data_IF_040512505451
#
_entry.id   IF_040512505451
#
_cell.length_a   1.000
_cell.length_b   1.000
_cell.length_c   1.000
_cell.angle_alpha   90.00
_cell.angle_beta   90.00
_cell.angle_gamma   90.00
#
_symmetry.space_group_name_H-M   'P 1'
#
loop_
_entity.id
_entity.type
_entity.pdbx_description
1 polymer ?
#
# COMPACT_ATOMS: atom_id res chain seq x y z
N UNK A 1 -3.62 -14.52 -32.20
CA UNK A 1 -3.27 -12.84 -32.20
C UNK A 1 -3.84 -11.96 -31.61
N UNK A 2 -3.35 -11.55 -30.76
CA UNK A 2 -3.18 -10.65 -29.62
C UNK A 2 -3.71 -9.64 -29.80
N UNK A 3 -5.12 -8.78 -29.44
CA UNK A 3 -4.88 -7.16 -29.96
C UNK A 3 -4.28 -6.59 -28.98
N UNK A 4 -4.01 -5.62 -30.00
CA UNK A 4 -2.73 -4.75 -29.41
C UNK A 4 -3.18 -3.89 -28.48
N UNK A 5 -4.49 -3.86 -28.43
CA UNK A 5 -5.08 -2.96 -27.04
C UNK A 5 -4.91 -3.22 -25.34
N UNK A 6 -4.43 -4.85 -25.45
CA UNK A 6 -4.55 -5.06 -24.30
C UNK A 6 -3.13 -6.14 -23.67
N UNK A 7 -1.73 -5.20 -24.10
CA UNK A 7 -0.99 -5.85 -23.32
C UNK A 7 -0.43 -5.62 -22.06
N UNK A 8 0.01 -6.79 -20.97
CA UNK A 8 0.58 -6.77 -19.93
C UNK A 8 1.72 -5.90 -19.81
N UNK A 9 2.41 -5.99 -20.68
CA UNK A 9 3.70 -5.18 -20.75
C UNK A 9 3.55 -3.58 -22.09
N UNK A 10 2.86 -2.89 -21.78
CA UNK A 10 2.82 -1.70 -22.97
C UNK A 10 3.66 -1.15 -23.17
N UNK A 11 3.32 -0.56 -24.52
CA UNK A 11 5.06 0.31 -25.35
C UNK A 11 4.86 1.40 -24.37
N UNK A 12 6.32 2.20 -24.58
CA UNK A 12 6.13 3.54 -23.49
C UNK A 12 5.25 4.23 -23.57
N UNK A 13 4.52 4.63 -24.98
CA UNK A 13 3.89 5.43 -25.07
C UNK A 13 2.43 5.83 -24.33
N UNK A 14 1.98 4.27 -24.69
CA UNK A 14 0.67 3.67 -24.18
C UNK A 14 1.05 3.91 -22.95
N UNK A 15 1.99 3.37 -21.84
CA UNK A 15 2.68 3.70 -20.77
C UNK A 15 2.18 4.88 -19.93
N UNK A 16 2.99 5.70 -20.97
CA UNK A 16 3.17 7.72 -20.08
C UNK A 16 1.74 8.05 -20.16
N UNK A 17 1.18 7.26 -21.87
CA UNK A 17 -0.46 8.21 -21.51
C UNK A 17 -1.07 7.66 -19.93
N UNK A 18 -1.08 6.44 -19.75
CA UNK A 18 -1.93 5.40 -18.74
C UNK A 18 -1.73 6.31 -18.00
N UNK A 19 -0.21 6.68 -17.42
CA UNK A 19 0.13 6.59 -16.38
C UNK A 19 0.18 8.82 -15.76
N UNK A 20 -0.18 9.56 -17.27
CA UNK A 20 -0.53 10.88 -17.15
C UNK A 20 -1.99 10.67 -16.57
N UNK A 21 -3.31 10.18 -17.54
CA UNK A 21 -4.81 10.26 -17.55
C UNK A 21 -4.60 9.89 -15.97
N UNK A 22 -3.97 8.35 -15.28
CA UNK A 22 -4.26 8.14 -13.87
C UNK A 22 -3.83 9.73 -13.02
N UNK A 23 -2.91 10.34 -13.24
CA UNK A 23 -2.22 11.27 -12.27
C UNK A 23 -3.11 12.64 -12.22
N UNK A 24 -4.14 12.85 -13.66
CA UNK A 24 -4.72 14.02 -13.64
C UNK A 24 -6.41 13.83 -12.60
N UNK A 25 -6.99 12.64 -13.08
CA UNK A 25 -7.87 11.73 -12.44
C UNK A 25 -8.00 11.97 -11.05
N UNK A 26 -6.66 11.52 -10.32
CA UNK A 26 -6.70 11.84 -8.93
C UNK A 26 -6.25 13.22 -8.47
N UNK A 27 -5.91 13.86 -9.25
CA UNK A 27 -5.69 15.56 -9.13
C UNK A 27 -7.26 16.17 -9.41
N UNK A 28 -7.94 15.55 -9.89
CA UNK A 28 -9.49 15.67 -9.53
C UNK A 28 -10.26 15.56 -8.52
N UNK A 29 -10.17 14.21 -8.36
CA UNK A 29 -10.67 13.41 -6.87
C UNK A 29 -10.13 14.35 -5.81
N UNK A 30 -9.02 14.58 -5.70
CA UNK A 30 -8.71 15.31 -4.59
C UNK A 30 -9.03 16.69 -4.46
N UNK A 31 -9.23 17.15 -5.26
CA UNK A 31 -9.53 18.80 -5.53
C UNK A 31 -11.01 18.93 -4.99
N UNK A 32 -11.85 17.78 -5.59
CA UNK A 32 -13.06 17.77 -5.51
C UNK A 32 -13.42 17.18 -3.59
N UNK A 33 -12.06 16.94 -2.76
CA UNK A 33 -12.77 15.91 -1.64
C UNK A 33 -13.10 16.72 -0.56
N UNK A 34 -12.77 17.98 -0.26
CA UNK A 34 -13.48 19.01 0.98
C UNK A 34 -15.20 18.92 0.36
N UNK A 35 -15.42 19.02 -1.28
CA UNK A 35 -17.22 18.32 -1.13
C UNK A 35 -17.98 17.38 -1.45
N UNK A 36 -17.03 16.01 -0.55
CA UNK A 36 -17.59 15.00 -0.31
C UNK A 36 -17.89 14.71 1.15
N UNK A 37 -18.99 13.68 1.06
CA UNK A 37 -18.81 13.30 2.62
C UNK A 37 -17.61 12.31 3.05
N UNK A 38 -17.45 13.41 4.36
CA UNK A 38 -16.36 12.01 5.40
C UNK A 38 -16.81 10.69 5.12
N UNK A 39 -18.27 10.34 5.60
CA UNK A 39 -18.91 8.93 5.85
C UNK A 39 -19.41 8.62 4.55
N UNK A 40 -18.67 7.24 3.74
CA UNK A 40 -19.57 6.77 2.62
C UNK A 40 -20.91 6.28 2.62
N UNK A 41 -21.34 6.85 1.77
CA UNK A 41 -22.49 6.74 1.37
C UNK A 41 -23.28 5.03 0.61
N UNK A 42 -21.69 4.10 0.49
CA UNK A 42 -21.93 3.22 0.01
C UNK A 42 -21.61 2.61 -1.56
N UNK A 43 -20.80 1.81 -2.41
CA UNK A 43 -20.83 1.76 -3.33
C UNK A 43 -22.37 1.77 -4.35
N UNK A 44 -22.60 2.35 -5.56
CA UNK A 44 -23.87 2.70 -6.22
C UNK A 44 -24.36 1.18 -6.64
N UNK A 45 -25.66 1.01 -6.42
CA UNK A 45 -26.34 0.02 -7.20
C UNK A 45 -26.23 -0.63 -8.21
N UNK A 46 -25.40 0.73 -9.16
CA UNK A 46 -25.17 -0.32 -10.77
C UNK A 46 -23.88 -0.30 -10.55
N UNK A 47 -23.18 0.41 -9.59
CA UNK A 47 -21.47 -0.21 -9.83
C UNK A 47 -21.44 -1.77 -8.78
N UNK A 48 -22.06 -2.08 -7.72
CA UNK A 48 -22.62 -3.55 -7.49
C UNK A 48 -22.92 -4.45 -8.18
N UNK A 49 -23.96 -4.13 -9.27
CA UNK A 49 -24.15 -4.88 -10.29
C UNK A 49 -23.13 -5.15 -11.08
N UNK A 50 -22.57 -4.12 -11.86
CA UNK A 50 -21.13 -4.22 -12.79
C UNK A 50 -20.17 -4.82 -12.10
N UNK A 51 -19.77 -4.58 -10.90
CA UNK A 51 -18.85 -5.33 -10.16
C UNK A 51 -19.68 -7.10 -10.19
N UNK A 52 -20.42 -7.38 -9.62
CA UNK A 52 -20.64 -8.75 -9.82
C UNK A 52 -21.08 -9.73 -11.30
N UNK A 53 -21.29 -8.43 -12.25
CA UNK A 53 -21.10 -8.85 -13.25
C UNK A 53 -19.93 -9.22 -14.36
N UNK A 54 -18.89 -9.01 -13.66
CA UNK A 54 -17.41 -8.83 -13.72
C UNK A 54 -16.95 -9.96 -13.94
N UNK A 55 -16.44 -10.42 -15.38
CA UNK A 55 -15.65 -11.31 -15.37
C UNK A 55 -14.66 -11.59 -15.98
N UNK A 56 -13.20 -11.94 -15.20
CA UNK A 56 -12.25 -11.99 -15.80
C UNK A 56 -11.53 -12.79 -16.79
N UNK A 57 -12.61 -12.83 -18.09
CA UNK A 57 -12.29 -14.10 -19.14
C UNK A 57 -12.18 -13.43 -20.61
N UNK A 58 -11.68 -12.03 -20.36
CA UNK A 58 -11.88 -11.05 -21.25
C UNK A 58 -11.13 -9.69 -20.69
N UNK A 59 -10.09 -9.49 -21.24
CA UNK A 59 -9.35 -8.44 -20.91
C UNK A 59 -9.99 -6.79 -20.99
N UNK A 60 -9.84 -5.85 -20.36
CA UNK A 60 -10.54 -4.72 -20.42
C UNK A 60 -9.44 -3.25 -20.39
N UNK A 61 -9.69 -2.30 -20.71
CA UNK A 61 -8.68 -1.12 -20.80
C UNK A 61 -8.76 -0.59 -19.66
N UNK A 62 -6.93 -0.26 -19.37
CA UNK A 62 -6.96 0.19 -18.13
C UNK A 62 -7.31 1.19 -17.48
N UNK A 63 -7.31 2.53 -18.40
CA UNK A 63 -7.86 3.45 -18.29
C UNK A 63 -9.14 3.75 -17.61
N UNK A 64 -10.03 2.97 -18.70
CA UNK A 64 -11.67 2.53 -17.91
C UNK A 64 -11.75 2.35 -16.27
N UNK A 65 -10.75 1.41 -16.54
CA UNK A 65 -11.23 0.08 -14.97
C UNK A 65 -10.54 1.21 -14.12
N UNK A 66 -9.19 1.97 -14.38
CA UNK A 66 -9.08 2.85 -13.08
C UNK A 66 -10.17 3.87 -12.90
N UNK A 67 -10.53 4.43 -13.63
CA UNK A 67 -11.87 5.27 -13.65
C UNK A 67 -12.76 4.78 -12.86
N UNK A 68 -13.31 3.58 -13.28
CA UNK A 68 -14.28 3.07 -12.85
C UNK A 68 -14.20 2.61 -11.60
N UNK A 69 -12.80 2.43 -10.64
CA UNK A 69 -12.32 2.01 -9.42
C UNK A 69 -12.43 3.32 -8.68
N UNK A 70 -12.09 4.30 -9.59
CA UNK A 70 -11.83 5.52 -8.72
C UNK A 70 -13.05 5.90 -8.23
N UNK A 71 -13.91 5.98 -8.96
CA UNK A 71 -15.47 6.13 -8.66
C UNK A 71 -16.40 5.42 -7.81
N UNK A 72 -16.04 4.47 -7.80
CA UNK A 72 -16.25 3.45 -6.94
C UNK A 72 -15.70 3.57 -5.56
N UNK A 73 -14.81 3.97 -5.38
CA UNK A 73 -13.55 4.28 -4.10
C UNK A 73 -14.40 5.95 -3.43
N UNK A 74 -14.52 6.71 -4.86
CA UNK A 74 -14.87 8.16 -4.21
C UNK A 74 -16.65 8.36 -3.55
N UNK A 75 -17.03 7.18 -3.38
CA UNK A 75 -18.70 6.70 -2.99
C UNK A 75 -18.28 5.88 -1.89
N UNK A 76 -17.63 5.09 -1.95
CA UNK A 76 -17.58 3.60 -0.90
C UNK A 76 -16.71 3.49 -0.09
N UNK A 77 -15.37 4.21 0.02
CA UNK A 77 -14.79 4.30 1.25
C UNK A 77 -14.93 6.01 2.33
N UNK A 78 -14.28 5.73 3.51
CA UNK A 78 -13.96 6.85 4.16
C UNK A 78 -13.09 7.43 3.71
N UNK A 79 -13.08 8.46 3.50
CA UNK A 79 -12.28 9.92 2.74
C UNK A 79 -11.49 10.15 4.09
N UNK A 80 -10.52 9.30 4.21
CA UNK A 80 -9.47 10.03 5.35
C UNK A 80 -8.43 10.87 4.91
N UNK A 81 -8.54 11.34 3.38
CA UNK A 81 -8.51 12.56 3.23
C UNK A 81 -8.78 14.12 3.53
N UNK A 82 -10.20 13.37 3.89
CA UNK A 82 -10.96 14.91 4.08
C UNK A 82 -10.42 15.63 5.09
N UNK A 83 -10.86 16.55 5.26
CA UNK A 83 -10.21 17.85 6.17
C UNK A 83 -10.80 17.72 7.27
N UNK A 84 -12.13 17.67 7.39
CA UNK A 84 -13.22 16.87 8.14
C UNK A 84 -12.91 15.80 8.94
N UNK A 85 -12.31 14.74 8.20
CA UNK A 85 -12.47 13.49 9.06
C UNK A 85 -11.40 13.41 10.23
N UNK A 86 -12.15 13.35 11.71
CA UNK A 86 -11.82 13.28 13.19
C UNK A 86 -11.77 11.99 13.46
N UNK A 87 -11.34 11.10 13.01
CA UNK A 87 -11.96 9.38 13.25
C UNK A 87 -10.87 8.52 13.19
N UNK A 88 -10.98 7.95 14.04
CA UNK A 88 -10.01 6.60 14.24
C UNK A 88 -8.44 7.20 14.30
N UNK A 89 -7.45 6.15 14.01
CA UNK A 89 -5.93 6.16 13.82
C UNK A 89 -5.62 5.89 12.62
N UNK A 90 -6.27 5.92 11.48
CA UNK A 90 -6.49 6.23 10.31
C UNK A 90 -5.38 7.64 9.69
N UNK A 91 -4.35 7.67 9.44
CA UNK A 91 -4.38 8.86 8.81
C UNK A 91 -4.42 9.07 7.52
N UNK A 92 -4.45 10.40 6.53
CA UNK A 92 -4.10 10.62 5.37
C UNK A 92 -2.67 10.47 4.51
N UNK A 93 -2.85 9.69 3.84
CA UNK A 93 -1.47 9.59 3.25
C UNK A 93 -1.18 10.82 2.50
N UNK A 94 0.35 11.34 2.42
CA UNK A 94 1.24 12.15 2.31
C UNK A 94 1.68 12.18 0.56
N UNK A 95 1.50 12.92 -0.13
CA UNK A 95 1.72 12.73 -1.31
C UNK A 95 3.62 12.02 -1.70
N UNK A 96 4.41 12.24 -0.63
CA UNK A 96 5.68 11.85 -0.44
C UNK A 96 5.44 9.84 -0.29
N UNK A 97 4.79 9.54 0.41
CA UNK A 97 4.23 7.87 0.66
C UNK A 97 3.35 7.95 -0.70
N UNK A 98 2.76 8.44 -1.57
CA UNK A 98 2.15 8.21 -2.70
C UNK A 98 3.56 8.11 -3.81
N UNK A 99 4.29 8.74 -3.73
CA UNK A 99 5.12 8.80 -4.94
C UNK A 99 6.24 7.46 -4.46
N UNK A 100 6.27 7.07 -3.07
CA UNK A 100 7.37 5.83 -2.74
C UNK A 100 6.58 4.52 -2.83
N UNK A 101 4.92 4.81 -2.85
CA UNK A 101 4.32 3.36 -3.51
C UNK A 101 4.40 3.33 -4.29
N UNK A 102 4.88 4.48 -5.65
CA UNK A 102 4.80 4.20 -7.01
C UNK A 102 6.57 4.19 -7.71
N UNK A 103 7.34 4.35 -6.86
CA UNK A 103 8.50 3.56 -6.72
C UNK A 103 8.81 2.31 -6.36
N UNK A 104 8.09 1.82 -4.81
CA UNK A 104 8.14 0.04 -5.22
C UNK A 104 7.45 -0.32 -5.67
N UNK A 105 6.58 -0.14 -6.67
CA UNK A 105 5.72 -0.81 -7.55
C UNK A 105 6.59 -0.89 -8.67
N UNK A 106 6.91 0.07 -9.34
CA UNK A 106 8.13 0.38 -10.27
C UNK A 106 9.15 -0.53 -10.22
N UNK A 107 10.15 -1.09 -9.34
CA UNK A 107 11.48 -1.45 -9.12
C UNK A 107 10.99 -2.85 -8.73
N UNK A 108 10.16 -3.11 -7.90
CA UNK A 108 9.34 -4.48 -6.83
C UNK A 108 10.74 -5.30 -6.30
N UNK A 109 11.29 -4.15 -5.28
CA UNK A 109 12.78 -4.74 -4.67
C UNK A 109 12.28 -5.99 -3.84
N UNK A 110 12.92 -7.18 -4.24
CA UNK A 110 13.30 -8.49 -3.24
C UNK A 110 13.75 -7.91 -1.77
N UNK A 111 13.21 -7.61 -0.65
CA UNK A 111 14.21 -7.08 0.41
C UNK A 111 14.64 -8.05 1.57
N UNK A 112 14.29 -9.50 0.64
CA UNK A 112 14.47 -10.32 1.92
C UNK A 112 15.84 -11.22 1.79
N UNK A 113 16.75 -10.78 0.51
CA UNK A 113 18.11 -11.34 0.82
C UNK A 113 18.67 -10.01 0.17
N UNK A 114 19.71 -9.41 0.73
CA UNK A 114 20.35 -8.05 0.11
C UNK A 114 20.70 -8.32 -0.98
N UNK A 115 21.64 -9.26 -1.40
CA UNK A 115 21.79 -9.24 -2.77
C UNK A 115 20.87 -8.83 -3.95
N UNK A 116 19.37 -9.50 -3.63
CA UNK A 116 18.49 -9.00 -4.71
C UNK A 116 17.97 -7.77 -4.79
N UNK A 117 18.08 -6.88 -3.89
CA UNK A 117 17.75 -5.54 -3.14
C UNK A 117 18.51 -4.32 -2.09
N UNK A 118 20.30 -4.54 -3.14
CA UNK A 118 21.32 -3.90 -1.55
C UNK A 118 20.86 -2.78 -1.33
N UNK A 119 20.15 -1.88 -2.44
CA UNK A 119 19.97 -0.57 -2.02
C UNK A 119 18.41 -0.18 -0.97
N UNK A 120 17.22 -1.01 -1.42
CA UNK A 120 16.41 -0.81 -0.74
C UNK A 120 16.51 -1.42 0.76
N UNK A 121 17.53 -2.20 0.94
CA UNK A 121 18.13 -3.31 2.08
C UNK A 121 18.57 -2.28 3.22
N UNK A 122 19.59 -1.42 2.54
CA UNK A 122 20.73 -0.56 3.51
C UNK A 122 19.43 0.96 3.56
N UNK A 123 18.68 1.36 2.64
CA UNK A 123 17.66 2.03 3.42
C UNK A 123 16.72 2.01 3.98
N UNK A 124 16.20 0.00 4.10
CA UNK A 124 15.16 0.24 5.22
C UNK A 124 15.90 0.30 6.53
N UNK A 125 17.26 -0.49 6.61
CA UNK A 125 18.27 -0.67 8.14
C UNK A 125 18.54 1.07 8.32
N UNK A 126 18.72 2.02 7.62
CA UNK A 126 19.24 2.91 7.87
C UNK A 126 17.56 3.89 8.47
N UNK A 127 16.37 3.53 8.14
CA UNK A 127 15.22 4.29 8.26
C UNK A 127 15.36 3.76 9.85
N UNK A 128 15.47 1.90 9.78
CA UNK A 128 15.29 1.49 11.14
C UNK A 128 15.95 2.51 12.53
N UNK A 129 16.87 2.24 12.11
CA UNK A 129 18.05 2.72 13.17
C UNK A 129 17.91 4.49 13.20
N UNK A 130 17.36 5.35 12.64
CA UNK A 130 16.65 6.14 13.07
C UNK A 130 15.74 6.44 13.58
N UNK A 131 14.95 5.89 13.29
CA UNK A 131 13.37 5.49 14.00
C UNK A 131 13.61 4.87 15.83
N UNK A 132 14.57 4.22 15.76
CA UNK A 132 15.03 3.52 17.02
C UNK A 132 15.31 5.09 17.62
N UNK A 133 16.74 5.59 17.14
CA UNK A 133 16.93 6.42 17.88
C UNK A 133 16.77 7.38 17.99
N UNK A 134 15.59 7.97 17.23
CA UNK A 134 14.11 9.02 17.94
C UNK A 134 13.37 8.42 18.53
N UNK A 135 13.01 7.03 18.89
CA UNK A 135 12.64 6.66 20.13
C UNK A 135 13.10 6.64 21.49
N UNK A 136 14.60 6.88 21.23
CA UNK A 136 15.61 6.96 22.67
C UNK A 136 15.75 5.38 22.82
N UNK A 137 15.82 4.35 21.94
CA UNK A 137 16.26 3.47 22.15
C UNK A 137 18.24 3.53 22.20
N UNK A 138 18.75 1.93 22.53
CA UNK A 138 20.19 1.83 22.79
C UNK A 138 20.80 1.56 21.53
N UNK A 139 21.85 2.26 21.12
CA UNK A 139 22.74 2.26 20.02
C UNK A 139 22.98 0.71 19.81
N UNK A 140 22.67 0.22 18.61
CA UNK A 140 22.74 -1.03 18.06
C UNK A 140 21.38 -1.70 17.62
N UNK A 141 20.17 -1.24 18.49
CA UNK A 141 18.94 -1.37 17.91
C UNK A 141 18.46 -1.35 17.03
N UNK A 142 17.80 -2.67 16.32
CA UNK A 142 17.57 -3.08 14.85
C UNK A 142 15.96 -3.63 15.33
N UNK A 143 16.05 -4.12 13.58
CA UNK A 143 14.01 -4.19 13.27
C UNK A 143 14.61 -4.49 12.06
N UNK A 144 13.11 -5.26 11.67
CA UNK A 144 12.53 -4.80 10.29
C UNK A 144 10.96 -4.16 10.27
N UNK A 145 10.68 -3.59 8.87
CA UNK A 145 9.33 -3.21 9.29
C UNK A 145 8.47 -4.66 8.88
N UNK A 146 7.10 -4.16 9.54
CA UNK A 146 6.48 -5.34 9.49
C UNK A 146 4.66 -4.75 8.66
N UNK A 147 4.24 -5.44 7.39
CA UNK A 147 2.16 -5.36 7.74
C UNK A 147 1.49 -4.61 8.33
N UNK A 148 1.89 -4.15 9.56
CA UNK A 148 1.10 -3.79 10.69
C UNK A 148 1.89 -4.30 12.20
N UNK A 149 0.94 -3.09 13.17
CA UNK A 149 1.33 -3.30 14.63
C UNK A 149 0.60 -4.83 14.83
N UNK A 150 0.33 -5.54 14.36
CA UNK A 150 -0.27 -7.26 14.88
C UNK A 150 0.94 -7.69 14.97
N UNK A 151 1.47 -7.90 13.32
CA UNK A 151 3.02 -8.60 13.04
C UNK A 151 3.91 -8.18 14.03
N UNK A 152 3.62 -6.71 13.87
CA UNK A 152 4.92 -6.12 15.38
C UNK A 152 5.15 -6.67 16.68
N UNK A 153 3.57 -6.61 17.26
CA UNK A 153 3.57 -7.35 18.59
C UNK A 153 3.85 -8.78 18.61
N UNK A 154 3.66 -9.57 17.58
CA UNK A 154 3.56 -10.30 17.30
C UNK A 154 5.47 -11.08 17.60
N UNK A 155 5.91 -10.17 16.74
CA UNK A 155 7.46 -10.26 16.58
C UNK A 155 8.13 -10.14 17.93
N UNK A 156 7.58 -9.15 18.81
CA UNK A 156 8.43 -8.96 20.15
C UNK A 156 8.19 -9.54 21.05
N UNK A 157 7.00 -10.41 21.00
CA UNK A 157 6.61 -11.45 22.04
C UNK A 157 7.75 -12.67 21.58
N UNK A 158 7.56 -12.96 20.09
CA UNK A 158 8.83 -14.27 19.79
C UNK A 158 9.87 -13.68 20.12
N UNK A 159 10.97 -12.30 19.87
CA UNK A 159 11.77 -12.48 20.48
C UNK A 159 12.11 -12.38 21.84
N UNK A 160 10.90 -11.68 22.68
CA UNK A 160 10.80 -11.66 24.15
C UNK A 160 10.92 -13.27 24.73
N UNK A 161 9.70 -14.08 24.33
CA UNK A 161 10.05 -15.21 24.65
C UNK A 161 11.33 -16.29 24.19
N UNK A 162 12.35 -16.26 23.34
CA UNK A 162 13.08 -16.87 22.67
C UNK A 162 14.13 -16.23 24.14
N UNK A 163 14.26 -14.39 24.26
CA UNK A 163 15.41 -14.53 25.01
C UNK A 163 15.09 -14.80 26.47
N UNK A 164 13.85 -15.14 26.65
CA UNK A 164 13.58 -15.59 28.12
C UNK A 164 13.71 -16.82 28.42
N UNK A 165 13.40 -17.85 27.31
CA UNK A 165 13.04 -19.40 27.52
C UNK A 165 14.40 -19.62 26.08
N UNK A 166 15.51 -19.84 26.46
CA UNK A 166 16.33 -20.00 24.87
C UNK A 166 15.86 -21.70 24.38
N UNK A 167 15.13 -22.08 25.14
CA UNK A 167 14.93 -23.77 24.41
C UNK A 167 13.26 -23.36 23.72
N UNK A 168 12.67 -22.05 23.94
CA UNK A 168 11.51 -22.25 22.91
C UNK A 168 11.24 -22.59 22.11
N UNK A 169 12.63 -21.94 20.38
CA UNK A 169 12.78 -21.92 19.44
C UNK A 169 12.55 -23.32 18.80
N UNK A 170 13.14 -24.39 19.78
CA UNK A 170 13.24 -26.13 19.31
C UNK A 170 12.25 -26.76 19.90
N UNK A 171 11.98 -25.59 21.12
CA UNK A 171 10.59 -27.51 21.81
C UNK A 171 9.61 -26.98 22.56
N UNK A 172 9.45 -25.64 21.81
CA UNK A 172 7.81 -24.42 22.18
C UNK A 172 7.09 -24.04 23.48
N UNK A 173 6.38 -24.37 23.86
CA UNK A 173 5.79 -23.29 24.81
C UNK A 173 5.65 -24.66 26.14
N UNK A 174 5.65 -26.16 25.99
CA UNK A 174 6.30 -27.22 27.01
C UNK A 174 7.57 -27.32 27.31
N UNK A 175 8.93 -26.19 27.40
CA UNK A 175 10.17 -26.21 27.86
C UNK A 175 10.01 -25.42 29.11
#
# INVERSE_FOLDING_TARGET
MTDPHYSLFPDHDSLTAAQHALTERLGVSRRLMPSRDVVPAGPSGEWLRELRNMRFDRPRELAGLTEWVIDGLETGTVQVTHPGYLGLFNPAPTFASECADRIASAFNPQVCVHSHAPAAVEIELHVIREVARKAGMPDGSGGHFTSGGSEANLTAMLCALQAACPAYGDDGVCA
#
